data_IF_894624108774
#
_entry.id   IF_894624108774
#
_cell.length_a   1.000
_cell.length_b   1.000
_cell.length_c   1.000
_cell.angle_alpha   90.00
_cell.angle_beta   90.00
_cell.angle_gamma   90.00
#
_symmetry.space_group_name_H-M   'P 1'
#
loop_
_entity.id
_entity.type
_entity.pdbx_description
1 polymer ?
#
# COMPACT_ATOMS: atom_id res chain seq x y z
N UNK A 1 -71.99 4.15 25.12
CA UNK A 1 -70.66 5.06 24.49
C UNK A 1 -69.46 4.68 24.50
N UNK A 2 -68.84 4.19 23.50
CA UNK A 2 -67.47 3.33 23.12
C UNK A 2 -66.31 3.33 23.83
N UNK A 3 -65.91 2.34 23.92
CA UNK A 3 -64.53 2.12 24.46
C UNK A 3 -63.49 2.95 23.49
N UNK A 4 -62.18 3.49 23.84
CA UNK A 4 -61.98 3.58 23.15
C UNK A 4 -59.93 3.12 23.29
N UNK A 5 -59.49 2.04 22.74
CA UNK A 5 -58.50 1.22 22.96
C UNK A 5 -57.22 2.35 22.58
N UNK A 6 -56.62 3.06 23.03
CA UNK A 6 -55.41 3.88 22.52
C UNK A 6 -54.08 2.47 22.35
N UNK A 7 -53.87 1.75 20.98
CA UNK A 7 -52.84 1.44 20.64
C UNK A 7 -51.43 2.05 20.84
N UNK A 8 -50.47 2.25 21.46
CA UNK A 8 -48.82 2.91 21.40
C UNK A 8 -48.36 1.75 20.99
N UNK A 9 -47.49 1.92 19.41
CA UNK A 9 -46.30 1.07 19.13
C UNK A 9 -45.28 0.79 19.97
N UNK A 10 -44.62 -0.31 19.66
CA UNK A 10 -43.50 -0.87 19.97
C UNK A 10 -42.38 -0.11 18.98
N UNK A 11 -42.05 0.99 19.34
CA UNK A 11 -40.69 1.24 17.99
C UNK A 11 -39.61 0.11 18.27
N UNK A 12 -39.44 -0.76 17.62
CA UNK A 12 -37.87 -1.04 17.26
C UNK A 12 -36.96 -0.21 16.52
N UNK A 13 -36.01 0.23 17.45
CA UNK A 13 -35.07 0.62 16.60
C UNK A 13 -33.94 -0.65 16.62
N UNK A 14 -34.14 -0.60 15.04
CA UNK A 14 -33.13 -1.71 14.27
C UNK A 14 -31.63 -0.89 14.19
N UNK A 15 -30.77 -1.05 14.93
CA UNK A 15 -29.25 -0.63 14.57
C UNK A 15 -28.61 -1.67 13.75
N UNK A 16 -28.72 -0.12 12.28
CA UNK A 16 -28.13 -0.99 11.48
C UNK A 16 -26.76 -0.80 11.47
N UNK A 17 -26.09 -2.26 11.86
CA UNK A 17 -24.49 -1.84 11.75
C UNK A 17 -24.24 -2.26 10.08
N UNK A 18 -23.40 -0.81 9.94
CA UNK A 18 -22.94 -0.81 8.68
C UNK A 18 -22.10 -1.93 8.42
N UNK A 19 -21.63 -2.61 7.76
CA UNK A 19 -20.57 -3.30 7.55
C UNK A 19 -19.57 -2.59 6.50
N UNK A 20 -18.80 -2.29 6.93
CA UNK A 20 -17.90 -1.47 5.85
C UNK A 20 -17.42 -2.67 4.69
N UNK A 21 -17.61 -2.72 3.51
CA UNK A 21 -17.29 -3.80 2.35
C UNK A 21 -15.82 -3.82 2.01
N UNK A 22 -15.16 -4.22 2.38
CA UNK A 22 -13.56 -4.66 2.38
C UNK A 22 -13.49 -4.53 0.52
N UNK A 23 -13.10 -3.64 0.16
CA UNK A 23 -12.68 -3.52 -1.25
C UNK A 23 -11.37 -4.67 -0.88
N UNK A 24 -11.37 -5.63 -1.30
CA UNK A 24 -9.93 -6.41 -1.39
C UNK A 24 -9.10 -6.56 -2.88
N UNK A 25 -8.06 -5.64 -3.01
CA UNK A 25 -6.95 -5.34 -3.75
C UNK A 25 -6.91 -6.64 -4.52
N UNK A 26 -7.01 -6.92 -6.25
CA UNK A 26 -6.34 -7.99 -6.33
C UNK A 26 -5.53 -8.50 -6.58
N UNK A 27 -5.30 -9.89 -6.11
CA UNK A 27 -3.77 -10.66 -6.03
C UNK A 27 -2.98 -10.09 -7.05
N UNK A 28 -1.69 -10.03 -6.75
CA UNK A 28 -0.78 -9.51 -7.32
C UNK A 28 -0.09 -11.05 -8.13
N UNK A 29 0.14 -10.71 -9.26
CA UNK A 29 0.83 -11.80 -10.43
C UNK A 29 1.78 -11.29 -10.81
N UNK A 30 2.72 -12.07 -9.69
CA UNK A 30 4.69 -11.66 -10.68
C UNK A 30 4.87 -11.41 -11.94
N UNK A 31 5.78 -11.00 -12.62
CA UNK A 31 5.96 -10.85 -13.67
C UNK A 31 6.94 -11.96 -14.54
N UNK A 32 6.67 -12.76 -15.48
CA UNK A 32 7.24 -13.97 -15.97
C UNK A 32 8.63 -13.98 -16.22
N UNK A 33 9.55 -14.68 -15.57
CA UNK A 33 10.53 -14.62 -15.54
C UNK A 33 11.68 -13.84 -14.23
N UNK A 34 10.69 -13.26 -13.49
CA UNK A 34 11.23 -13.03 -12.39
C UNK A 34 11.63 -13.67 -10.85
N UNK A 35 12.62 -13.24 -10.13
CA UNK A 35 13.15 -14.13 -9.26
C UNK A 35 11.93 -14.20 -7.80
N UNK A 36 10.54 -13.20 -7.97
CA UNK A 36 9.77 -13.74 -7.16
C UNK A 36 8.48 -14.36 -8.01
N UNK A 37 8.92 -14.44 -9.22
CA UNK A 37 7.92 -15.77 -9.79
C UNK A 37 8.91 -17.13 -9.60
N UNK A 38 10.07 -16.95 -9.39
CA UNK A 38 10.68 -18.77 -9.50
C UNK A 38 11.12 -18.77 -8.06
N UNK A 39 10.89 -17.87 -7.01
CA UNK A 39 11.49 -18.38 -5.47
C UNK A 39 10.23 -19.26 -5.13
N UNK A 40 10.68 -20.29 -4.42
CA UNK A 40 10.03 -21.33 -3.37
C UNK A 40 9.37 -20.79 -2.48
N UNK A 41 7.81 -20.62 -1.96
CA UNK A 41 7.55 -20.19 -1.10
C UNK A 41 7.97 -18.99 -0.04
N UNK A 42 7.60 -17.66 -0.57
CA UNK A 42 8.46 -16.66 0.01
C UNK A 42 7.29 -16.48 1.82
N UNK A 43 8.23 -16.86 3.13
CA UNK A 43 8.45 -16.31 4.32
C UNK A 43 7.73 -15.33 4.73
N UNK A 44 6.72 -14.85 4.72
CA UNK A 44 6.45 -13.49 5.17
C UNK A 44 6.47 -13.31 6.82
N UNK A 45 5.81 -14.41 7.29
CA UNK A 45 5.04 -14.23 8.80
C UNK A 45 6.55 -14.96 9.58
N UNK A 46 7.02 -14.41 10.32
CA UNK A 46 7.69 -15.22 11.48
C UNK A 46 7.31 -15.06 12.72
N UNK A 47 8.32 -14.61 14.05
CA UNK A 47 8.00 -14.59 15.59
C UNK A 47 9.50 -13.78 15.56
N UNK A 48 8.56 -12.35 16.24
CA UNK A 48 9.63 -11.44 16.34
C UNK A 48 10.40 -11.94 17.48
N UNK A 49 11.84 -11.51 17.45
CA UNK A 49 12.80 -11.35 18.92
C UNK A 49 12.21 -9.83 19.48
N UNK A 50 11.47 -10.14 20.42
CA UNK A 50 11.30 -9.06 21.19
C UNK A 50 12.22 -7.69 22.05
N UNK A 51 13.24 -8.60 22.23
CA UNK A 51 15.18 -7.63 22.56
C UNK A 51 15.30 -6.57 21.22
N UNK A 52 14.83 -7.28 19.71
CA UNK A 52 15.26 -6.31 18.73
C UNK A 52 13.75 -5.37 18.38
N UNK A 53 15.08 -4.29 17.85
CA UNK A 53 13.61 -3.41 16.79
C UNK A 53 12.82 -3.23 16.01
N UNK A 54 11.55 -3.24 15.38
CA UNK A 54 10.75 -3.41 14.82
C UNK A 54 11.20 -2.41 13.64
N UNK A 55 11.15 -3.16 12.23
CA UNK A 55 11.38 -2.12 11.19
C UNK A 55 9.74 -2.44 10.41
N UNK A 56 9.42 -1.38 9.72
CA UNK A 56 8.71 -1.60 8.80
C UNK A 56 9.22 -1.17 7.14
N UNK A 57 9.06 -2.11 6.40
CA UNK A 57 8.99 -1.27 4.72
C UNK A 57 7.51 -0.79 4.35
N UNK A 58 7.66 -0.18 3.50
CA UNK A 58 6.97 0.31 3.05
C UNK A 58 6.68 0.91 1.43
N UNK A 59 6.28 -0.08 0.64
CA UNK A 59 6.26 0.10 -0.86
C UNK A 59 5.52 -0.67 -1.67
N UNK A 60 5.33 -0.26 -3.21
CA UNK A 60 5.32 -1.04 -4.23
C UNK A 60 6.01 -2.84 -4.36
N UNK A 61 6.30 -3.36 -5.72
CA UNK A 61 6.52 -4.73 -6.14
C UNK A 61 7.94 -4.17 -5.90
N UNK A 62 8.65 -3.27 -6.19
CA UNK A 62 9.89 -2.97 -5.91
C UNK A 62 10.57 -3.51 -4.62
N UNK A 63 9.98 -2.88 -3.67
CA UNK A 63 10.05 -3.22 -1.93
C UNK A 63 9.86 -4.78 -2.18
N UNK A 64 8.87 -5.26 -2.43
CA UNK A 64 8.50 -6.68 -2.17
C UNK A 64 10.09 -7.24 -3.06
N UNK A 65 10.89 -7.24 -3.67
CA UNK A 65 11.76 -7.86 -4.32
C UNK A 65 12.52 -7.95 -3.54
N UNK A 66 12.86 -6.82 -2.82
CA UNK A 66 14.13 -6.60 -1.62
C UNK A 66 13.81 -7.01 -0.19
N UNK A 67 12.28 -6.83 0.39
CA UNK A 67 11.81 -7.10 1.62
C UNK A 67 12.65 -8.13 2.53
N UNK A 68 12.93 -9.56 1.82
CA UNK A 68 13.27 -10.54 2.32
C UNK A 68 14.42 -10.52 2.86
N UNK A 69 15.49 -9.86 1.50
CA UNK A 69 16.35 -9.82 1.66
C UNK A 69 16.93 -9.19 2.63
N UNK A 70 16.61 -7.79 2.66
CA UNK A 70 16.90 -6.97 3.75
C UNK A 70 16.82 -7.82 5.15
N UNK A 71 15.54 -8.49 5.47
CA UNK A 71 14.94 -9.19 6.59
C UNK A 71 16.32 -10.32 6.78
N UNK A 72 17.47 -11.11 6.17
CA UNK A 72 18.40 -11.68 6.12
C UNK A 72 19.40 -11.44 6.79
N UNK A 73 19.78 -9.77 6.09
CA UNK A 73 20.60 -8.84 5.93
C UNK A 73 20.93 -8.50 7.28
N UNK A 74 19.58 -8.26 7.64
CA UNK A 74 19.18 -7.64 9.45
C UNK A 74 19.30 -8.72 10.62
N UNK A 75 19.18 -10.00 10.30
CA UNK A 75 19.05 -11.13 11.19
C UNK A 75 19.87 -10.60 12.55
N UNK A 76 19.24 -10.94 13.92
CA UNK A 76 19.81 -10.47 14.79
C UNK A 76 20.29 -9.32 14.86
N UNK A 77 19.81 -8.17 14.34
CA UNK A 77 19.52 -6.71 14.63
C UNK A 77 18.51 -5.91 14.42
N UNK A 78 17.90 -6.34 14.10
CA UNK A 78 16.14 -5.82 13.73
C UNK A 78 14.47 -7.12 12.98
N UNK A 79 13.80 -6.67 13.53
CA UNK A 79 12.68 -7.82 13.14
C UNK A 79 12.26 -6.89 11.58
N UNK A 80 12.16 -7.53 10.41
CA UNK A 80 12.37 -6.70 9.32
C UNK A 80 10.44 -6.95 8.82
N UNK A 81 9.76 -5.84 9.15
CA UNK A 81 8.64 -5.73 8.33
C UNK A 81 7.67 -5.00 6.99
N UNK A 82 6.65 -5.87 6.51
CA UNK A 82 6.05 -5.39 5.55
C UNK A 82 4.20 -5.73 5.73
N UNK A 83 3.54 -4.96 4.97
CA UNK A 83 2.14 -5.04 4.67
C UNK A 83 1.73 -7.09 4.25
N UNK A 84 1.37 -7.47 4.56
CA UNK A 84 0.87 -8.81 4.33
C UNK A 84 0.10 -9.30 4.27
N UNK A 85 -1.09 -10.63 3.09
CA UNK A 85 -2.54 -10.71 3.42
C UNK A 85 -3.27 -10.95 4.67
N UNK A 86 -4.24 -11.34 5.01
CA UNK A 86 -4.79 -11.77 6.16
C UNK A 86 -4.67 -13.23 6.55
N UNK A 87 -4.30 -13.82 5.71
CA UNK A 87 -4.12 -15.45 5.71
C UNK A 87 -2.48 -15.23 5.96
N UNK A 88 -1.93 -14.15 5.83
CA UNK A 88 -0.59 -13.81 6.02
C UNK A 88 0.45 -14.52 4.73
N UNK A 89 0.45 -15.09 3.51
CA UNK A 89 0.81 -15.85 3.16
C UNK A 89 1.84 -15.04 1.80
N UNK A 90 0.89 -13.79 1.44
CA UNK A 90 1.28 -12.89 0.48
C UNK A 90 1.64 -11.96 0.85
N UNK A 91 2.44 -11.27 0.39
CA UNK A 91 3.01 -9.59 0.69
C UNK A 91 1.67 -8.62 -0.14
N UNK A 92 1.37 -7.76 0.46
CA UNK A 92 0.60 -6.82 0.32
C UNK A 92 1.07 -5.84 -0.40
N UNK A 93 1.22 -5.38 -2.09
CA UNK A 93 1.72 -4.53 -2.78
C UNK A 93 0.98 -3.60 -2.07
N UNK A 94 1.86 -1.84 -1.70
CA UNK A 94 1.50 -0.83 -1.35
C UNK A 94 1.14 0.13 -2.54
N UNK A 95 1.24 0.04 -3.77
CA UNK A 95 0.43 0.58 -4.73
C UNK A 95 1.09 2.21 -4.81
N UNK A 96 0.31 2.84 -5.40
CA UNK A 96 0.18 4.29 -5.23
C UNK A 96 -0.35 5.24 -4.14
N UNK A 97 -0.14 6.24 -4.04
CA UNK A 97 -0.40 7.13 -2.91
C UNK A 97 -2.02 7.23 -2.47
N UNK A 98 -2.79 7.04 -3.77
CA UNK A 98 -3.92 6.82 -3.65
C UNK A 98 -4.65 5.76 -2.77
N UNK A 99 -4.50 5.00 -2.57
CA UNK A 99 -3.79 3.76 -1.97
C UNK A 99 -3.32 3.51 -0.26
N UNK A 100 -2.15 4.25 -0.53
CA UNK A 100 -1.49 4.58 0.44
C UNK A 100 -2.64 5.31 1.46
N UNK A 101 -2.79 6.44 1.33
CA UNK A 101 -4.15 7.38 1.82
C UNK A 101 -5.35 6.68 2.53
N UNK A 102 -5.46 5.64 1.93
CA UNK A 102 -6.84 4.53 2.39
C UNK A 102 -6.16 3.74 3.47
N UNK A 103 -5.00 2.86 3.56
CA UNK A 103 -4.59 1.99 4.00
C UNK A 103 -3.38 2.48 4.88
N UNK A 104 -2.85 3.14 5.01
CA UNK A 104 -1.81 4.00 6.13
C UNK A 104 -1.95 3.74 7.60
N UNK A 105 -3.40 3.54 7.60
CA UNK A 105 -3.79 3.41 9.52
C UNK A 105 -3.46 1.90 9.53
N UNK A 106 -3.99 1.07 8.61
CA UNK A 106 -4.04 -0.01 8.92
C UNK A 106 -2.16 -0.80 8.85
N UNK A 107 -1.73 -0.25 7.56
CA UNK A 107 -0.23 -0.73 7.67
C UNK A 107 0.32 -0.32 9.41
N UNK A 108 0.26 0.97 9.88
CA UNK A 108 1.15 1.10 11.09
C UNK A 108 0.10 0.54 12.58
N UNK A 109 -0.97 -0.42 12.24
CA UNK A 109 -1.60 -0.91 13.61
C UNK A 109 -0.63 -2.20 13.64
N UNK A 110 -1.01 -2.50 15.07
CA UNK A 110 -0.66 -3.52 15.88
C UNK A 110 0.76 -4.06 16.37
N UNK A 111 1.62 -2.73 16.05
CA UNK A 111 3.27 -2.70 17.22
C UNK A 111 3.63 -1.43 16.81
N UNK A 112 4.65 -1.53 17.81
CA UNK A 112 5.30 -0.22 17.33
C UNK A 112 6.52 -0.07 16.80
N UNK A 113 6.93 0.98 15.67
CA UNK A 113 7.90 0.98 14.74
C UNK A 113 9.03 1.68 15.65
N UNK A 114 10.34 1.23 15.51
CA UNK A 114 11.67 1.68 15.18
C UNK A 114 12.07 3.07 14.19
N UNK A 115 12.00 1.97 13.00
CA UNK A 115 12.19 2.73 11.65
C UNK A 115 10.80 2.50 10.93
N UNK A 116 10.63 3.19 9.81
CA UNK A 116 10.12 3.19 8.93
C UNK A 116 10.49 3.49 7.27
N UNK A 117 11.22 2.26 6.70
CA UNK A 117 11.55 2.71 5.19
C UNK A 117 10.22 2.79 4.16
N UNK A 118 9.90 3.78 3.38
CA UNK A 118 8.65 4.25 2.73
C UNK A 118 9.32 4.71 1.30
N UNK A 119 8.47 4.22 0.16
CA UNK A 119 8.37 4.29 -0.89
C UNK A 119 7.10 4.56 -2.27
N UNK A 120 6.94 5.20 -2.30
CA UNK A 120 6.14 5.62 -3.61
C UNK A 120 6.52 6.63 -5.00
N UNK A 121 5.45 6.04 -6.18
CA UNK A 121 5.66 6.52 -7.14
C UNK A 121 5.18 5.68 -8.27
N UNK A 122 6.07 5.10 -8.96
CA UNK A 122 6.01 4.07 -9.70
C UNK A 122 4.61 3.73 -10.30
N UNK A 123 3.69 3.22 -9.27
CA UNK A 123 2.34 3.49 -9.19
C UNK A 123 1.65 4.31 -9.73
N UNK A 124 2.00 5.64 -9.48
CA UNK A 124 1.47 7.14 -9.61
C UNK A 124 1.81 7.76 -10.71
N UNK A 125 2.84 7.27 -10.81
CA UNK A 125 3.13 7.57 -12.51
C UNK A 125 3.00 6.84 -13.64
N UNK A 126 2.03 5.81 -13.74
CA UNK A 126 1.73 4.99 -14.69
C UNK A 126 0.55 5.28 -15.58
N UNK A 127 0.31 5.41 -16.91
CA UNK A 127 -0.91 5.75 -17.21
C UNK A 127 -1.91 4.52 -16.90
N UNK A 128 -3.22 5.17 -16.98
CA UNK A 128 -4.65 4.11 -16.79
C UNK A 128 -5.58 4.86 -17.80
N UNK A 129 -6.71 3.93 -18.00
CA UNK A 129 -7.47 4.48 -18.82
C UNK A 129 -8.29 5.17 -18.80
N UNK A 130 -8.41 6.01 -17.51
CA UNK A 130 -9.61 6.79 -17.33
C UNK A 130 -8.76 7.17 -15.84
N UNK A 131 -9.13 8.94 -15.22
CA UNK A 131 -9.07 8.80 -13.99
C UNK A 131 -9.74 8.47 -13.16
N UNK A 132 -8.65 8.14 -12.14
CA UNK A 132 -9.39 7.45 -10.56
C UNK A 132 -9.83 5.92 -11.24
N UNK A 133 -9.18 4.95 -12.43
CA UNK A 133 -8.85 3.87 -12.54
C UNK A 133 -7.99 3.38 -12.33
N UNK A 134 -7.76 1.96 -12.17
CA UNK A 134 -6.76 0.99 -11.50
C UNK A 134 -5.87 0.10 -13.09
N UNK A 135 -7.03 0.49 -13.94
CA UNK A 135 -6.71 -0.40 -15.06
C UNK A 135 -5.56 0.15 -15.94
N UNK A 136 -4.54 -0.19 -16.22
CA UNK A 136 -3.43 0.08 -17.20
C UNK A 136 -3.47 0.53 -18.59
N UNK A 137 -2.92 1.46 -18.77
CA UNK A 137 -2.50 2.08 -20.11
C UNK A 137 -1.57 2.31 -20.68
N UNK A 138 -1.66 1.95 -22.28
CA UNK A 138 -0.28 2.41 -22.97
C UNK A 138 -0.66 3.46 -24.09
N UNK A 139 -1.56 4.42 -23.66
CA UNK A 139 -1.79 5.52 -24.67
C UNK A 139 -0.84 6.40 -23.66
N UNK A 140 -0.14 7.29 -24.43
CA UNK A 140 0.30 8.44 -23.85
C UNK A 140 -0.87 9.64 -23.55
N UNK A 141 -1.61 9.20 -24.51
CA UNK A 141 -2.92 10.80 -24.09
C UNK A 141 -4.27 10.01 -23.06
N UNK A 142 -3.69 9.19 -22.21
CA UNK A 142 -4.68 8.74 -21.07
C UNK A 142 -3.95 9.13 -19.84
N UNK A 143 -4.50 9.72 -18.84
CA UNK A 143 -4.26 10.08 -17.81
C UNK A 143 -3.16 8.78 -16.69
N UNK A 144 -2.18 9.49 -16.25
CA UNK A 144 -1.72 8.63 -15.16
C UNK A 144 -2.57 8.72 -13.91
N UNK A 145 -2.45 7.77 -13.01
CA UNK A 145 -3.01 7.05 -12.29
C UNK A 145 -3.16 8.76 -10.87
N UNK A 146 -1.83 9.18 -10.35
CA UNK A 146 -1.83 10.51 -9.95
C UNK A 146 -0.68 11.37 -10.84
N UNK A 147 -1.45 12.66 -10.75
CA UNK A 147 -0.80 13.68 -11.20
C UNK A 147 0.34 14.23 -10.32
N UNK A 148 1.24 14.72 -10.52
CA UNK A 148 2.19 15.15 -9.59
C UNK A 148 2.11 16.13 -8.36
N UNK A 149 0.63 16.81 -8.46
CA UNK A 149 0.17 17.00 -7.21
C UNK A 149 -0.62 16.87 -6.80
N UNK A 150 -1.09 15.32 -6.93
CA UNK A 150 -2.03 14.64 -6.17
C UNK A 150 -0.97 13.71 -5.55
N UNK A 151 -0.17 13.25 -5.90
CA UNK A 151 0.92 12.68 -5.46
C UNK A 151 1.46 13.60 -4.20
N UNK A 152 1.99 14.95 -4.56
CA UNK A 152 2.68 15.42 -3.55
C UNK A 152 1.37 15.67 -2.48
N UNK A 153 0.41 15.85 -2.73
CA UNK A 153 -0.69 16.13 -1.42
C UNK A 153 -1.19 14.58 -0.61
N UNK A 154 -0.86 13.90 -1.37
CA UNK A 154 -1.79 12.52 -0.70
C UNK A 154 -0.28 11.53 0.14
N UNK A 155 1.29 12.14 -0.44
CA UNK A 155 2.30 11.57 0.24
C UNK A 155 2.62 12.58 1.31
N UNK A 156 1.84 13.85 1.75
CA UNK A 156 2.08 14.90 2.79
C UNK A 156 0.80 14.18 4.15
N UNK A 157 0.11 13.64 3.67
CA UNK A 157 -1.18 12.94 4.33
C UNK A 157 -0.43 11.48 4.48
N UNK A 158 0.09 10.88 3.99
CA UNK A 158 0.64 9.65 4.35
C UNK A 158 1.73 9.74 5.33
N UNK A 159 2.95 10.89 5.26
CA UNK A 159 4.07 10.97 6.15
C UNK A 159 3.43 11.89 7.38
N UNK A 160 2.52 13.03 7.55
CA UNK A 160 2.15 12.98 8.98
C UNK A 160 1.18 11.64 9.84
N UNK A 161 0.99 10.77 8.74
CA UNK A 161 0.46 9.57 9.21
C UNK A 161 1.88 8.66 10.07
N UNK A 162 2.74 8.49 8.93
CA UNK A 162 4.11 8.18 9.42
C UNK A 162 4.54 8.53 10.75
N UNK A 163 4.98 9.88 10.76
CA UNK A 163 6.00 11.25 11.62
C UNK A 163 4.46 10.74 12.84
N UNK A 164 3.37 10.66 12.93
CA UNK A 164 2.90 10.38 14.50
C UNK A 164 2.97 8.84 14.81
N UNK A 165 3.61 8.02 14.46
CA UNK A 165 3.91 6.78 15.12
C UNK A 165 5.33 7.20 15.99
N UNK A 166 6.07 8.63 15.82
CA UNK A 166 7.29 8.97 16.42
C UNK A 166 8.74 7.89 15.70
N UNK A 167 8.42 6.80 14.81
CA UNK A 167 9.16 6.26 14.24
C UNK A 167 10.39 6.83 13.49
N UNK A 168 11.36 6.21 13.44
CA UNK A 168 12.68 6.98 12.63
C UNK A 168 12.39 7.05 11.31
N UNK A 169 12.10 7.73 10.53
CA UNK A 169 11.20 7.78 9.17
C UNK A 169 12.71 7.56 7.41
N UNK A 170 12.37 6.94 6.87
CA UNK A 170 13.60 7.07 5.71
C UNK A 170 13.18 6.83 4.40
N UNK A 171 12.81 7.87 3.58
CA UNK A 171 11.91 8.19 2.80
C UNK A 171 13.15 7.64 1.16
N UNK A 172 12.57 6.81 0.80
CA UNK A 172 13.41 6.38 -0.59
C UNK A 172 12.73 6.86 -2.12
N UNK A 173 13.65 7.30 -2.79
CA UNK A 173 12.85 8.01 -3.73
C UNK A 173 12.65 7.08 -4.79
N UNK A 174 11.85 7.58 -6.21
CA UNK A 174 11.35 6.16 -6.84
C UNK A 174 12.35 5.74 -7.81
N UNK A 175 12.36 4.77 -8.18
CA UNK A 175 13.80 3.71 -8.70
C UNK A 175 13.65 4.92 -10.37
N UNK A 176 14.63 4.80 -11.41
CA UNK A 176 14.34 5.26 -12.64
C UNK A 176 13.41 4.37 -13.63
N UNK A 177 13.20 4.60 -14.59
CA UNK A 177 12.22 4.14 -15.54
C UNK A 177 13.18 3.90 -16.95
N UNK A 178 13.89 2.78 -17.14
CA UNK A 178 14.52 2.36 -18.28
C UNK A 178 14.26 3.01 -19.49
N UNK A 179 15.20 3.97 -20.58
CA UNK A 179 14.92 4.31 -21.61
C UNK A 179 14.72 2.90 -22.77
N UNK A 180 13.53 3.27 -23.37
CA UNK A 180 12.47 4.07 -23.90
C UNK A 180 11.42 4.97 -23.20
N UNK A 181 11.38 3.68 -21.90
CA UNK A 181 10.32 3.42 -21.14
C UNK A 181 9.99 2.38 -21.33
N UNK A 182 8.74 2.23 -20.38
CA UNK A 182 7.99 0.74 -19.84
C UNK A 182 6.50 0.68 -20.93
N UNK A 183 5.84 -0.81 -21.80
CA UNK A 183 4.62 -0.84 -22.12
C UNK A 183 4.54 -1.61 -20.93
N UNK A 184 2.67 -1.96 -20.73
CA UNK A 184 2.11 -2.45 -19.96
C UNK A 184 2.56 -2.34 -18.09
N UNK A 185 2.25 -1.40 -17.45
CA UNK A 185 1.77 -0.10 -18.41
C UNK A 185 2.66 1.06 -18.99
N UNK A 186 2.28 1.53 -19.45
CA UNK A 186 3.52 2.64 -20.18
C UNK A 186 3.45 3.44 -18.46
N UNK A 187 5.16 4.02 -18.62
CA UNK A 187 5.80 4.68 -17.48
C UNK A 187 6.68 5.38 -18.47
N UNK A 188 7.07 6.48 -18.53
CA UNK A 188 7.87 7.79 -18.96
C UNK A 188 9.42 7.51 -18.58
N UNK A 189 9.94 7.89 -19.47
CA UNK A 189 11.77 7.51 -18.79
C UNK A 189 11.72 8.53 -18.02
N UNK A 190 11.75 9.56 -17.90
CA UNK A 190 12.05 10.88 -16.99
C UNK A 190 10.66 11.21 -16.19
N UNK A 191 9.55 10.11 -16.03
CA UNK A 191 8.71 10.73 -15.30
C UNK A 191 9.09 10.32 -13.56
N UNK A 192 10.00 9.59 -12.98
CA UNK A 192 10.54 9.33 -11.84
C UNK A 192 11.08 11.16 -11.28
N UNK A 193 11.74 11.21 -12.52
CA UNK A 193 12.44 12.54 -11.97
C UNK A 193 11.23 14.08 -11.55
N UNK A 194 10.32 13.98 -12.11
CA UNK A 194 9.34 14.83 -11.81
C UNK A 194 8.52 14.32 -10.12
N UNK A 195 8.17 13.02 -10.18
CA UNK A 195 8.14 12.48 -8.82
C UNK A 195 8.98 12.36 -7.41
N UNK A 196 10.10 12.83 -7.77
CA UNK A 196 11.31 12.83 -6.85
C UNK A 196 11.50 14.31 -6.42
N UNK A 197 11.02 15.27 -7.07
CA UNK A 197 11.57 16.23 -6.95
C UNK A 197 10.49 17.60 -5.79
#
# INVERSE_FOLDING_TARGET
MKQTLATLGLLLLLAGSSFAQSVEAPAYKPESGSKAETSKKSEWIFTPDPALPDVLILGDSISMGYTLKVRELLAGKANVFRPVSADGKQAVNCQGTKVGVQQIDQWLAGRKWSVIHFNWGLHDLKHVSKADSSKPSNDPADPVQATVEEYRRNLEVIVKKLQGTGAKLIFATTTPVAAPGTTNPLREADAPGRYNA
#
